data_IF_800432734935
#
_entry.id   IF_800432734935
#
_cell.length_a   1.000
_cell.length_b   1.000
_cell.length_c   1.000
_cell.angle_alpha   90.00
_cell.angle_beta   90.00
_cell.angle_gamma   90.00
#
_symmetry.space_group_name_H-M   'P 1'
#
loop_
_entity.id
_entity.type
_entity.pdbx_description
1 polymer ?
#
# COMPACT_ATOMS: atom_id res chain seq x y z
N UNK A 1 -78.48 -8.58 -11.60
CA UNK A 1 -77.93 -9.37 -10.64
C UNK A 1 -76.89 -9.65 -11.52
N UNK A 2 -75.64 -8.78 -12.07
CA UNK A 2 -74.04 -8.83 -12.21
C UNK A 2 -72.80 -9.49 -11.27
N UNK A 3 -72.66 -10.46 -11.34
CA UNK A 3 -71.08 -10.83 -9.98
C UNK A 3 -70.41 -10.54 -10.57
N UNK A 4 -69.60 -9.84 -10.95
CA UNK A 4 -67.84 -9.34 -10.78
C UNK A 4 -67.28 -10.43 -10.18
N UNK A 5 -66.47 -10.76 -11.00
CA UNK A 5 -65.11 -12.05 -10.59
C UNK A 5 -64.03 -11.17 -10.79
N UNK A 6 -63.53 -11.17 -9.43
CA UNK A 6 -61.92 -10.75 -9.48
C UNK A 6 -60.82 -11.49 -9.27
N UNK A 7 -59.52 -10.96 -10.34
CA UNK A 7 -58.71 -12.62 -10.42
C UNK A 7 -58.00 -11.99 -9.22
N UNK A 8 -57.41 -13.17 -8.79
CA UNK A 8 -56.55 -13.45 -8.00
C UNK A 8 -55.47 -13.14 -8.59
N UNK A 9 -54.12 -12.48 -9.00
CA UNK A 9 -53.21 -12.76 -9.21
C UNK A 9 -52.25 -12.74 -7.41
N UNK A 10 -51.57 -14.05 -8.23
CA UNK A 10 -50.87 -14.66 -7.13
C UNK A 10 -49.25 -13.98 -7.42
N UNK A 11 -48.78 -13.12 -6.50
CA UNK A 11 -47.40 -12.34 -6.54
C UNK A 11 -46.25 -13.29 -5.97
N UNK A 12 -45.65 -14.16 -6.53
CA UNK A 12 -44.23 -15.19 -6.00
C UNK A 12 -43.44 -14.19 -5.95
N UNK A 13 -43.05 -14.13 -4.48
CA UNK A 13 -42.24 -13.66 -3.71
C UNK A 13 -41.07 -14.80 -4.05
N UNK A 14 -40.15 -14.28 -5.01
CA UNK A 14 -38.61 -15.34 -4.86
C UNK A 14 -38.00 -14.58 -3.78
N UNK A 15 -37.93 -15.25 -2.66
CA UNK A 15 -36.38 -14.37 -1.96
C UNK A 15 -35.41 -14.99 -2.58
N UNK A 16 -34.71 -13.85 -2.96
CA UNK A 16 -33.34 -13.86 -3.11
C UNK A 16 -32.57 -14.00 -2.15
N UNK A 17 -32.13 -15.00 -1.45
CA UNK A 17 -31.03 -15.25 -0.20
C UNK A 17 -30.40 -14.50 -1.11
N UNK A 18 -29.29 -13.76 0.46
CA UNK A 18 -28.15 -13.46 0.29
C UNK A 18 -27.16 -14.58 0.18
N UNK A 19 -26.72 -14.74 -0.86
CA UNK A 19 -25.18 -15.91 -0.85
C UNK A 19 -24.48 -15.18 0.01
N UNK A 20 -24.40 -15.41 1.32
CA UNK A 20 -23.16 -15.33 2.03
C UNK A 20 -21.70 -16.25 1.60
N UNK A 21 -21.35 -16.20 0.54
CA UNK A 21 -19.79 -16.90 0.39
C UNK A 21 -18.85 -16.73 1.69
N UNK A 22 -19.46 -17.74 2.40
CA UNK A 22 -18.34 -18.50 3.72
C UNK A 22 -17.04 -18.63 3.32
N UNK A 23 -16.21 -18.35 3.96
CA UNK A 23 -14.83 -18.52 4.12
C UNK A 23 -14.82 -20.03 4.53
N UNK A 24 -15.50 -21.07 4.75
CA UNK A 24 -15.46 -22.23 4.48
C UNK A 24 -15.22 -22.70 2.93
N UNK A 25 -15.23 -22.29 1.99
CA UNK A 25 -14.71 -22.99 0.95
C UNK A 25 -13.17 -23.16 1.01
N UNK A 26 -12.12 -22.26 1.60
CA UNK A 26 -11.27 -22.53 1.91
C UNK A 26 -10.47 -23.21 3.29
N UNK A 27 -9.56 -24.44 2.81
CA UNK A 27 -8.47 -24.51 3.82
C UNK A 27 -7.31 -24.08 4.11
N UNK A 28 -7.21 -23.60 5.30
CA UNK A 28 -5.61 -22.71 5.42
C UNK A 28 -4.71 -24.00 5.50
N UNK A 29 -3.43 -23.38 4.90
CA UNK A 29 -2.46 -24.42 4.90
C UNK A 29 -1.60 -24.08 5.64
N UNK A 30 -1.19 -22.70 5.36
CA UNK A 30 0.13 -21.92 6.25
C UNK A 30 -0.95 -20.27 6.41
N UNK A 31 -0.85 -20.04 7.74
CA UNK A 31 -0.88 -18.69 8.47
C UNK A 31 -0.14 -18.05 9.45
N UNK A 32 0.29 -16.91 9.04
CA UNK A 32 1.64 -16.16 9.72
C UNK A 32 0.75 -15.07 10.63
N UNK A 33 0.98 -14.94 11.67
CA UNK A 33 0.69 -13.66 13.03
C UNK A 33 0.25 -12.27 12.26
N UNK A 34 -0.90 -12.02 12.15
CA UNK A 34 -1.17 -10.01 11.61
C UNK A 34 -1.79 -9.49 12.75
N UNK A 35 -1.78 -8.33 12.76
CA UNK A 35 -2.34 -7.39 13.65
C UNK A 35 -3.42 -6.91 12.92
N UNK A 36 -4.87 -6.22 13.81
CA UNK A 36 -5.96 -6.07 13.42
C UNK A 36 -6.20 -5.17 11.92
N UNK A 37 -7.11 -6.16 11.32
CA UNK A 37 -7.27 -4.69 10.16
C UNK A 37 -7.66 -3.29 10.37
N UNK A 38 -6.83 -2.71 9.80
CA UNK A 38 -7.69 -0.86 9.67
C UNK A 38 -8.39 -0.56 8.45
N UNK A 39 -8.52 0.95 8.47
CA UNK A 39 -9.43 1.05 7.24
C UNK A 39 -8.74 2.62 7.09
N UNK A 40 -7.58 2.30 5.77
CA UNK A 40 -7.25 3.72 5.50
C UNK A 40 -8.15 5.09 4.92
N UNK A 41 -9.61 4.44 4.43
CA UNK A 41 -10.88 5.48 4.36
C UNK A 41 -10.87 6.17 3.25
N UNK A 42 -11.41 7.79 2.88
CA UNK A 42 -10.94 8.37 1.74
C UNK A 42 -9.46 8.89 1.57
N UNK A 43 -8.32 8.06 1.92
CA UNK A 43 -7.12 8.30 1.95
C UNK A 43 -6.40 7.01 0.66
N UNK A 44 -5.72 8.41 0.00
CA UNK A 44 -4.40 6.69 -1.01
C UNK A 44 -3.39 6.45 -0.38
N UNK A 45 -3.44 6.03 0.81
CA UNK A 45 -2.04 5.60 2.03
C UNK A 45 -2.19 4.16 1.65
N UNK A 46 -3.04 3.17 1.39
CA UNK A 46 -2.62 1.93 1.23
C UNK A 46 -1.52 1.46 1.60
N UNK A 47 -0.26 1.83 0.91
CA UNK A 47 1.18 1.49 0.85
C UNK A 47 1.64 1.90 2.48
N UNK A 48 1.31 2.90 3.30
CA UNK A 48 1.68 3.09 4.40
C UNK A 48 1.17 1.68 5.75
N UNK A 49 -0.54 1.90 5.52
CA UNK A 49 -1.25 0.67 5.96
C UNK A 49 -1.02 -0.52 6.13
N UNK A 50 -0.85 -1.25 4.66
CA UNK A 50 -0.05 -2.25 4.54
C UNK A 50 1.38 -2.46 4.88
N UNK A 51 2.21 -1.50 4.79
CA UNK A 51 3.81 -1.81 5.12
C UNK A 51 3.77 -1.08 6.73
N UNK A 52 3.30 -0.16 7.21
CA UNK A 52 2.95 -0.67 9.11
C UNK A 52 2.76 -2.04 9.52
N UNK A 53 1.67 -2.51 8.87
CA UNK A 53 1.20 -3.96 9.69
C UNK A 53 1.85 -5.00 9.10
N UNK A 54 2.89 -4.83 8.41
CA UNK A 54 3.58 -5.93 7.62
C UNK A 54 5.40 -5.30 8.96
N UNK A 55 5.45 -4.31 8.87
CA UNK A 55 6.42 -3.91 10.17
C UNK A 55 5.98 -4.58 11.90
N UNK A 56 4.24 -4.47 11.33
CA UNK A 56 4.22 -4.55 13.22
C UNK A 56 3.83 -6.45 13.39
N UNK A 57 3.47 -6.66 11.73
CA UNK A 57 3.39 -8.04 11.97
C UNK A 57 4.91 -9.24 12.12
N UNK A 58 6.15 -7.83 11.82
CA UNK A 58 7.82 -8.46 12.11
C UNK A 58 8.03 -8.49 13.46
N UNK A 59 7.29 -7.81 14.21
CA UNK A 59 7.34 -6.90 15.47
C UNK A 59 6.92 -8.37 16.46
N UNK A 60 5.57 -8.58 16.25
CA UNK A 60 5.19 -9.67 16.19
C UNK A 60 5.62 -10.64 16.30
N UNK A 61 6.42 -11.24 15.14
CA UNK A 61 7.22 -13.02 14.51
C UNK A 61 8.44 -12.91 15.76
N UNK A 62 9.01 -11.53 15.84
CA UNK A 62 10.12 -12.01 16.68
C UNK A 62 10.25 -11.58 17.88
N UNK A 63 9.05 -10.90 18.18
CA UNK A 63 8.85 -10.60 19.59
C UNK A 63 8.17 -10.91 20.90
N UNK A 64 6.75 -11.61 20.06
CA UNK A 64 5.87 -12.08 20.64
C UNK A 64 4.58 -10.74 21.11
N UNK A 65 5.44 -9.42 20.78
CA UNK A 65 4.37 -8.36 20.90
C UNK A 65 4.14 -7.69 20.23
N UNK A 66 2.50 -7.00 20.53
CA UNK A 66 1.79 -6.54 19.35
C UNK A 66 1.70 -4.98 19.29
N UNK A 67 1.89 -4.20 18.53
CA UNK A 67 2.15 -2.66 18.27
C UNK A 67 0.85 -2.24 17.68
N UNK A 68 0.50 -0.94 17.47
CA UNK A 68 -0.01 -0.38 16.68
C UNK A 68 0.44 0.46 16.53
N UNK A 69 0.84 0.92 14.94
CA UNK A 69 2.09 1.96 14.46
C UNK A 69 1.32 3.17 14.41
N UNK A 70 1.38 4.43 13.85
CA UNK A 70 0.87 5.47 13.82
C UNK A 70 1.23 6.18 11.93
N UNK A 71 0.22 5.25 10.89
CA UNK A 71 0.09 5.52 9.90
C UNK A 71 0.47 7.08 9.66
N UNK A 72 -0.54 7.68 9.80
CA UNK A 72 -0.15 9.48 9.91
C UNK A 72 0.87 10.11 10.65
N UNK A 73 1.78 9.58 11.17
CA UNK A 73 2.90 9.80 11.32
C UNK A 73 3.88 9.98 9.93
N UNK A 74 3.91 8.79 9.36
CA UNK A 74 4.82 8.54 8.12
C UNK A 74 4.25 8.91 7.11
N UNK A 75 3.07 9.40 6.83
CA UNK A 75 2.26 10.17 6.06
C UNK A 75 2.81 11.82 5.83
N UNK A 76 2.64 11.91 7.48
CA UNK A 76 3.28 13.40 7.41
C UNK A 76 4.40 13.36 7.00
N UNK A 77 5.45 12.98 6.93
CA UNK A 77 7.02 12.96 7.28
C UNK A 77 6.80 12.62 5.33
N UNK A 78 6.15 11.99 5.02
CA UNK A 78 6.53 11.46 3.43
C UNK A 78 6.18 12.57 2.44
N UNK A 79 5.34 13.04 2.79
CA UNK A 79 4.63 14.01 2.42
C UNK A 79 5.73 15.78 1.94
N UNK A 80 6.15 15.56 3.30
CA UNK A 80 6.75 16.64 3.41
C UNK A 80 8.46 16.55 2.34
N UNK A 81 8.57 15.36 2.64
CA UNK A 81 10.05 14.64 1.91
C UNK A 81 9.75 14.89 0.67
N UNK A 82 8.28 14.48 0.00
CA UNK A 82 7.91 14.48 -1.22
C UNK A 82 7.99 15.87 -1.71
N UNK A 83 7.23 16.98 -0.90
CA UNK A 83 7.28 18.41 -1.50
C UNK A 83 8.38 19.00 -1.80
N UNK A 84 9.98 18.19 -0.64
CA UNK A 84 11.00 18.87 -0.80
C UNK A 84 11.53 18.37 -2.14
N UNK A 85 11.54 17.25 -2.70
CA UNK A 85 11.94 16.59 -3.55
C UNK A 85 10.85 17.54 -5.21
N UNK A 86 9.66 17.52 -5.07
CA UNK A 86 9.27 18.33 -6.12
C UNK A 86 9.75 19.75 -6.44
N UNK A 87 10.02 20.61 -5.18
CA UNK A 87 10.74 21.45 -5.42
C UNK A 87 12.62 21.58 -6.10
N UNK A 88 13.08 20.63 -5.40
CA UNK A 88 14.38 20.19 -5.95
C UNK A 88 14.45 19.48 -7.96
N UNK A 89 13.27 19.09 -7.54
CA UNK A 89 13.04 18.61 -8.92
C UNK A 89 12.35 19.78 -10.08
N UNK A 90 12.47 20.91 -9.84
CA UNK A 90 12.01 21.86 -10.74
C UNK A 90 10.43 21.72 -10.69
N UNK A 91 9.91 20.89 -10.21
CA UNK A 91 8.12 20.32 -10.37
C UNK A 91 8.07 19.49 -11.47
N UNK A 92 9.27 18.73 -11.51
CA UNK A 92 8.98 17.15 -13.11
C UNK A 92 8.91 16.36 -11.74
N UNK A 93 8.53 16.48 -10.51
CA UNK A 93 7.91 15.28 -9.94
C UNK A 93 6.13 14.95 -9.53
N UNK A 94 6.15 13.64 -9.28
CA UNK A 94 4.46 13.86 -8.57
C UNK A 94 4.25 14.72 -7.43
N UNK A 95 3.18 15.21 -6.93
CA UNK A 95 2.75 15.27 -5.73
C UNK A 95 1.23 14.43 -5.48
N UNK A 96 1.68 13.24 -5.24
CA UNK A 96 0.60 12.74 -4.94
C UNK A 96 -0.17 11.57 -3.88
N UNK A 97 -1.09 11.29 -3.25
CA UNK A 97 -1.19 10.69 -1.86
C UNK A 97 -0.83 8.79 -2.25
N UNK A 98 0.28 8.48 -3.20
CA UNK A 98 0.52 7.02 -3.73
C UNK A 98 1.83 6.89 -2.93
N UNK A 99 2.53 6.02 -2.61
CA UNK A 99 4.00 5.70 -2.10
C UNK A 99 3.77 4.22 -2.19
N UNK A 100 4.99 3.44 -1.72
CA UNK A 100 5.32 2.51 -1.77
C UNK A 100 6.33 1.59 -0.27
N UNK A 101 6.46 0.83 -0.59
CA UNK A 101 6.63 0.15 1.50
C UNK A 101 8.17 0.88 1.60
N UNK A 102 8.93 0.72 0.05
CA UNK A 102 10.27 1.58 0.67
C UNK A 102 10.14 2.91 1.35
N UNK A 103 9.54 3.67 1.02
CA UNK A 103 8.69 5.02 1.35
C UNK A 103 8.79 4.91 3.31
N UNK A 104 7.81 4.01 3.74
CA UNK A 104 7.85 3.88 4.89
C UNK A 104 9.07 3.64 5.63
N UNK A 105 10.08 2.50 5.53
CA UNK A 105 11.03 2.17 5.69
C UNK A 105 11.96 3.84 5.67
N UNK A 106 12.03 4.24 4.57
CA UNK A 106 13.49 5.25 4.98
C UNK A 106 12.66 6.11 5.73
N UNK A 107 11.14 6.26 5.72
CA UNK A 107 10.80 7.65 6.89
C UNK A 107 10.85 7.46 8.52
N UNK A 108 10.86 6.18 8.63
CA UNK A 108 11.34 5.11 9.87
C UNK A 108 12.62 5.33 9.59
N UNK A 109 13.59 5.36 9.00
CA UNK A 109 15.02 5.31 9.31
C UNK A 109 15.44 6.04 9.39
N UNK A 110 15.07 7.81 8.74
CA UNK A 110 14.84 9.10 8.65
C UNK A 110 14.27 9.83 9.93
N UNK A 111 13.07 9.38 10.31
CA UNK A 111 12.36 10.73 11.75
C UNK A 111 12.13 9.42 12.74
N UNK A 112 12.22 7.99 12.20
CA UNK A 112 11.70 7.35 13.53
C UNK A 112 9.97 7.33 13.25
N UNK A 113 9.24 6.68 14.29
CA UNK A 113 7.97 6.20 14.40
C UNK A 113 7.35 6.52 15.69
N UNK A 114 6.02 6.39 15.35
CA UNK A 114 5.46 6.61 17.10
C UNK A 114 4.15 5.22 16.84
N UNK A 115 3.87 4.69 17.81
CA UNK A 115 2.30 4.24 18.52
C UNK A 115 1.58 5.26 17.60
N UNK A 116 -0.07 4.36 17.21
CA UNK A 116 -1.18 5.36 17.26
C UNK A 116 -1.25 6.17 18.37
N UNK A 117 -1.48 6.08 19.64
CA UNK A 117 -1.56 6.84 20.63
C UNK A 117 -1.47 7.88 20.96
N UNK A 118 -0.05 7.99 20.31
CA UNK A 118 1.25 8.93 20.47
C UNK A 118 0.43 10.47 19.58
N UNK A 119 -0.34 9.67 18.81
CA UNK A 119 -0.46 11.25 17.73
C UNK A 119 -1.88 10.67 17.28
N UNK A 120 -3.11 10.75 18.14
CA UNK A 120 -4.73 10.50 18.26
C UNK A 120 -4.99 11.44 16.85
N UNK A 121 -5.79 11.16 16.49
CA UNK A 121 -6.97 11.63 15.09
C UNK A 121 -6.35 13.12 14.25
N UNK A 122 -6.06 12.90 13.29
CA UNK A 122 -5.57 14.56 13.07
C UNK A 122 -6.97 15.08 12.76
N UNK A 123 -6.30 16.48 12.36
CA UNK A 123 -7.81 17.27 12.45
C UNK A 123 -8.76 17.09 10.82
N UNK A 124 -8.18 16.40 10.16
CA UNK A 124 -9.00 15.54 8.92
C UNK A 124 -9.79 15.01 9.46
N UNK A 125 -10.18 14.12 10.14
CA UNK A 125 -11.11 13.77 10.64
C UNK A 125 -12.48 13.91 10.78
N UNK A 126 -13.13 13.22 10.17
CA UNK A 126 -14.56 13.29 10.82
C UNK A 126 -15.22 12.82 11.52
N UNK A 127 -14.78 12.65 12.96
CA UNK A 127 -15.82 12.88 14.26
C UNK A 127 -15.28 10.98 14.39
N UNK A 128 -14.68 10.45 13.75
CA UNK A 128 -14.64 8.94 13.82
C UNK A 128 -13.14 8.15 13.63
N UNK A 129 -12.31 8.99 13.42
CA UNK A 129 -11.07 9.05 13.62
C UNK A 129 -10.46 7.83 12.12
N UNK A 130 -11.10 8.38 10.96
CA UNK A 130 -11.09 7.82 9.96
C UNK A 130 -10.31 8.83 9.00
N UNK A 131 -9.02 8.37 8.30
CA UNK A 131 -8.56 9.34 7.20
C UNK A 131 -9.37 9.95 6.06
N UNK A 132 -9.36 11.20 5.90
CA UNK A 132 -10.03 12.23 4.72
C UNK A 132 -9.36 12.85 4.13
N UNK A 133 -9.23 12.42 3.07
CA UNK A 133 -7.89 13.66 2.35
C UNK A 133 -8.68 14.17 0.82
N UNK A 134 -9.63 13.95 0.74
CA UNK A 134 -11.00 14.32 -0.28
C UNK A 134 -10.21 15.81 -0.52
N UNK A 135 -10.27 16.97 0.86
CA UNK A 135 -9.84 17.94 0.67
C UNK A 135 -8.41 19.04 0.64
N UNK A 136 -7.42 17.46 1.48
CA UNK A 136 -5.92 18.08 1.27
C UNK A 136 -5.48 17.73 -0.15
N UNK A 137 -5.82 16.71 -0.93
CA UNK A 137 -5.04 16.32 -2.09
C UNK A 137 -5.42 17.44 -3.06
N UNK A 138 -6.70 18.48 -3.07
CA UNK A 138 -7.05 19.65 -4.00
C UNK A 138 -5.83 20.98 -3.23
N UNK A 139 -5.34 20.78 -2.30
CA UNK A 139 -4.82 22.01 -1.49
C UNK A 139 -3.15 21.77 -1.61
N UNK A 140 -2.49 20.44 -1.12
CA UNK A 140 -1.31 20.27 -1.33
C UNK A 140 -0.18 20.72 -2.38
N UNK A 141 -0.53 20.15 -3.44
CA UNK A 141 -0.51 20.40 -4.89
C UNK A 141 0.15 21.85 -4.87
N UNK A 142 -0.73 22.56 -4.81
CA UNK A 142 -1.13 23.87 -5.24
C UNK A 142 -0.19 24.64 -4.22
N UNK A 143 -0.31 24.31 -3.32
CA UNK A 143 0.66 25.10 -1.93
C UNK A 143 1.85 24.79 -2.15
N UNK A 144 2.18 23.58 -2.44
CA UNK A 144 3.66 23.22 -2.84
C UNK A 144 4.44 24.13 -4.02
N UNK A 145 3.25 24.37 -5.09
CA UNK A 145 3.85 24.78 -6.13
C UNK A 145 3.87 26.50 -6.18
N UNK A 146 2.66 26.76 -5.02
CA UNK A 146 3.12 28.13 -5.17
C UNK A 146 4.14 28.65 -3.93
N UNK A 147 4.22 28.23 -3.22
CA UNK A 147 4.98 28.69 -1.98
C UNK A 147 6.71 27.98 -2.48
N UNK A 148 6.74 26.58 -3.16
CA UNK A 148 8.11 26.20 -3.34
C UNK A 148 8.55 26.51 -4.72
N UNK A 149 8.37 27.20 -5.75
CA UNK A 149 8.38 27.26 -6.91
C UNK A 149 8.09 29.33 -7.10
N UNK A 150 7.37 29.64 -6.14
CA UNK A 150 7.29 30.83 -6.34
C UNK A 150 5.67 31.02 -7.60
N UNK A 151 5.12 30.21 -8.41
CA UNK A 151 4.10 30.41 -9.42
C UNK A 151 3.20 29.28 -9.03
N UNK A 152 1.83 30.10 -10.02
CA UNK A 152 0.83 28.87 -9.64
C UNK A 152 0.93 28.02 -11.39
N UNK A 153 2.15 27.96 -11.67
CA UNK A 153 2.25 27.01 -13.04
C UNK A 153 2.67 25.60 -13.00
N UNK A 154 1.92 24.99 -13.16
CA UNK A 154 1.94 22.95 -13.66
C UNK A 154 2.95 22.60 -14.16
N UNK A 155 3.69 23.98 -15.01
CA UNK A 155 4.62 23.09 -15.74
C UNK A 155 6.29 23.87 -15.48
N UNK A 156 7.28 23.23 -15.87
CA UNK A 156 8.32 23.56 -15.44
C UNK A 156 8.60 24.88 -16.72
N UNK A 157 9.52 25.91 -16.10
CA UNK A 157 9.83 27.10 -16.76
C UNK A 157 10.13 26.84 -18.34
N UNK A 158 10.75 26.03 -18.28
CA UNK A 158 11.68 25.77 -19.74
C UNK A 158 10.34 24.79 -20.48
N UNK A 159 9.48 24.34 -20.00
CA UNK A 159 8.68 23.49 -21.48
C UNK A 159 7.77 24.80 -22.00
N UNK A 160 7.63 26.03 -21.18
CA UNK A 160 6.99 27.18 -21.65
C UNK A 160 7.97 28.46 -22.21
N UNK A 161 8.97 27.87 -22.46
CA UNK A 161 9.90 29.16 -22.85
C UNK A 161 9.84 30.28 -21.82
N UNK A 162 9.99 30.36 -20.46
CA UNK A 162 10.02 31.29 -19.56
C UNK A 162 11.42 30.92 -19.06
N UNK A 163 12.00 32.01 -18.99
CA UNK A 163 13.26 32.07 -18.15
C UNK A 163 13.03 31.98 -16.53
N UNK A 164 13.48 30.93 -15.80
CA UNK A 164 14.09 30.27 -14.72
C UNK A 164 14.20 31.34 -13.65
N UNK A 165 14.91 32.30 -13.91
CA UNK A 165 15.22 33.77 -13.60
C UNK A 165 14.57 34.29 -12.59
N UNK A 166 12.70 34.71 -13.36
CA UNK A 166 12.07 34.65 -12.23
C UNK A 166 11.01 33.68 -11.23
N UNK A 167 11.72 32.87 -11.10
CA UNK A 167 11.32 32.07 -9.73
C UNK A 167 12.29 31.81 -8.86
N UNK A 168 11.25 32.52 -8.00
CA UNK A 168 11.89 32.37 -6.59
C UNK A 168 11.06 31.45 -5.41
N UNK A 169 12.03 30.49 -4.86
CA UNK A 169 11.73 30.01 -3.25
C UNK A 169 10.91 31.01 -2.74
N UNK A 170 9.81 31.07 -1.97
CA UNK A 170 9.47 31.87 -0.94
C UNK A 170 9.89 31.81 0.35
N UNK A 171 10.96 32.39 0.97
CA UNK A 171 11.57 32.26 2.09
C UNK A 171 10.46 31.44 3.12
N UNK A 172 11.17 30.32 4.10
CA UNK A 172 9.62 29.82 4.87
C UNK A 172 9.37 28.82 3.98
N UNK A 173 8.75 28.61 3.15
CA UNK A 173 7.73 27.59 2.15
C UNK A 173 7.75 25.95 2.85
N UNK A 174 8.77 25.90 3.42
CA UNK A 174 8.86 24.08 4.15
C UNK A 174 7.84 24.43 5.30
N UNK A 175 8.09 25.85 6.11
CA UNK A 175 7.24 25.74 7.30
C UNK A 175 5.45 26.10 6.65
N UNK A 176 5.28 27.05 5.77
CA UNK A 176 4.37 26.82 5.39
C UNK A 176 3.35 25.62 4.67
N UNK A 177 4.05 24.65 4.26
CA UNK A 177 3.76 23.95 3.91
C UNK A 177 3.49 22.44 4.77
N UNK A 178 4.53 22.52 5.73
CA UNK A 178 4.75 21.98 7.09
C UNK A 178 2.90 22.10 7.57
N UNK A 179 2.51 23.35 7.70
CA UNK A 179 1.48 23.75 8.55
C UNK A 179 0.28 23.01 7.76
N UNK A 180 0.03 23.54 6.73
CA UNK A 180 -0.72 23.19 5.81
C UNK A 180 -0.73 21.10 6.02
N UNK A 181 0.44 20.33 6.10
CA UNK A 181 0.24 19.01 6.39
C UNK A 181 -0.50 18.75 7.75
N UNK A 182 0.22 19.61 8.77
CA UNK A 182 -0.32 19.25 10.09
C UNK A 182 -1.24 19.33 10.57
N UNK A 183 -1.94 20.32 9.32
CA UNK A 183 -3.90 20.41 9.57
C UNK A 183 -4.26 19.16 9.10
N UNK A 184 -3.97 18.87 7.96
CA UNK A 184 -4.99 17.85 7.67
C UNK A 184 -4.59 16.64 8.09
N UNK A 185 -3.13 16.29 8.37
CA UNK A 185 -2.69 14.83 8.31
C UNK A 185 -2.41 14.39 10.54
N UNK A 186 -2.14 15.62 11.02
CA UNK A 186 -2.06 15.78 12.28
C UNK A 186 -0.31 16.03 12.43
N UNK A 187 -0.53 16.67 13.69
CA UNK A 187 1.45 17.46 13.57
C UNK A 187 1.70 15.72 14.68
N UNK A 188 3.00 15.95 14.30
CA UNK A 188 4.12 14.81 14.75
C UNK A 188 4.49 14.89 16.07
N UNK A 189 4.48 13.92 16.91
CA UNK A 189 5.04 14.54 17.89
C UNK A 189 6.82 14.77 18.18
N UNK A 190 7.24 15.27 18.98
CA UNK A 190 8.73 15.41 19.13
C UNK A 190 9.19 14.77 19.79
N UNK A 191 8.19 14.36 21.33
CA UNK A 191 8.08 13.48 22.59
C UNK A 191 6.90 12.69 22.74
N UNK A 192 6.88 11.43 23.25
CA UNK A 192 5.89 11.09 23.02
C UNK A 192 5.98 10.25 24.94
N UNK A 193 4.56 9.97 25.70
CA UNK A 193 4.86 8.26 26.69
C UNK A 193 4.06 7.38 26.35
N UNK A 194 5.03 5.88 26.18
CA UNK A 194 4.44 4.52 25.78
C UNK A 194 4.67 3.78 27.24
N UNK A 195 3.85 3.20 27.57
CA UNK A 195 3.76 2.15 28.49
C UNK A 195 5.05 2.63 29.58
N UNK A 196 4.29 4.19 29.94
CA UNK A 196 5.01 4.74 30.94
C UNK A 196 6.79 5.06 30.91
N UNK A 197 7.24 5.21 29.72
CA UNK A 197 8.58 5.54 29.69
C UNK A 197 8.04 6.64 28.28
N UNK A 198 9.19 7.63 28.46
CA UNK A 198 9.46 8.50 27.50
C UNK A 198 10.49 8.14 26.20
N UNK A 199 9.65 8.49 25.17
CA UNK A 199 10.41 8.14 23.91
C UNK A 199 10.56 9.62 23.10
N UNK A 200 11.51 9.79 22.44
CA UNK A 200 11.19 10.47 20.87
C UNK A 200 10.69 9.29 19.64
N UNK A 201 10.76 9.98 18.43
CA UNK A 201 9.96 8.70 17.89
C UNK A 201 11.48 7.87 16.88
N UNK A 202 12.71 8.68 17.23
CA UNK A 202 13.74 7.85 16.98
C UNK A 202 14.11 6.41 18.16
N UNK A 203 14.20 6.91 19.66
CA UNK A 203 14.60 6.27 20.43
C UNK A 203 13.22 5.51 20.23
N UNK A 204 12.57 5.58 20.03
CA UNK A 204 10.86 4.39 19.91
C UNK A 204 10.92 3.13 18.93
N UNK A 205 11.36 3.93 17.69
CA UNK A 205 11.88 2.70 16.61
C UNK A 205 13.12 2.17 16.66
N UNK A 206 13.95 2.19 17.45
CA UNK A 206 14.93 1.72 18.00
C UNK A 206 14.67 0.70 18.81
N UNK A 207 13.55 1.16 19.69
CA UNK A 207 13.33 -0.34 21.06
C UNK A 207 12.39 -0.86 20.18
N UNK A 208 11.91 -1.30 19.08
CA UNK A 208 11.10 -2.19 18.66
C UNK A 208 12.10 -3.30 18.14
N UNK A 209 13.11 -3.54 17.99
CA UNK A 209 14.17 -4.37 17.55
C UNK A 209 14.46 -4.61 16.12
N UNK A 210 13.90 -4.10 15.42
CA UNK A 210 13.89 -4.37 13.90
C UNK A 210 14.87 -3.51 13.28
N UNK A 211 15.67 -4.13 12.65
CA UNK A 211 17.03 -4.22 11.71
C UNK A 211 16.39 -3.38 10.35
N UNK A 212 16.19 -2.23 10.26
CA UNK A 212 15.51 -1.39 9.38
C UNK A 212 16.48 -1.62 7.91
N UNK A 213 17.43 -2.47 7.81
CA UNK A 213 18.50 -2.26 6.57
C UNK A 213 18.19 -3.85 6.23
N UNK A 214 17.75 -4.70 6.94
CA UNK A 214 17.94 -6.24 6.75
C UNK A 214 16.32 -6.44 5.73
N UNK A 215 15.92 -5.46 4.55
CA UNK A 215 14.59 -5.46 3.74
C UNK A 215 15.15 -5.23 2.22
N UNK A 216 14.25 -5.73 1.55
CA UNK A 216 14.61 -6.02 0.03
C UNK A 216 12.98 -5.90 -0.73
N UNK A 217 13.00 -5.00 -1.75
CA UNK A 217 12.06 -4.68 -2.77
C UNK A 217 12.58 -6.02 -3.78
N UNK A 218 11.37 -7.07 -4.03
CA UNK A 218 11.68 -7.42 -5.41
C UNK A 218 10.72 -7.45 -6.99
N UNK A 219 11.03 -7.51 -7.72
CA UNK A 219 9.83 -7.43 -9.14
C UNK A 219 10.43 -8.49 -10.44
N UNK A 220 9.43 -8.34 -11.24
CA UNK A 220 9.78 -9.18 -12.55
C UNK A 220 9.28 -8.46 -13.87
N UNK A 221 10.49 -7.69 -14.33
CA UNK A 221 9.99 -7.39 -15.98
C UNK A 221 11.31 -7.88 -16.52
N UNK A 222 11.00 -7.76 -18.00
CA UNK A 222 11.83 -8.25 -19.24
C UNK A 222 12.40 -6.86 -19.97
N UNK A 223 11.81 -6.03 -19.41
CA UNK A 223 12.40 -4.60 -20.52
C UNK A 223 13.65 -4.30 -19.36
N UNK A 224 14.05 -4.70 -18.41
CA UNK A 224 15.57 -4.67 -17.65
C UNK A 224 15.96 -6.27 -17.34
N UNK A 225 17.64 -6.34 -17.65
CA UNK A 225 18.37 -7.41 -16.99
C UNK A 225 17.40 -8.31 -15.59
N UNK A 226 17.36 -9.52 -15.57
CA UNK A 226 17.24 -10.52 -14.36
C UNK A 226 18.35 -10.46 -13.61
N UNK A 227 18.36 -10.64 -12.40
CA UNK A 227 19.27 -10.57 -11.12
C UNK A 227 20.40 -9.23 -11.25
N UNK A 228 19.46 -7.93 -11.38
CA UNK A 228 20.41 -6.63 -11.20
C UNK A 228 18.96 -5.65 -10.25
N UNK A 229 19.96 -4.85 -9.80
CA UNK A 229 18.69 -3.88 -9.24
C UNK A 229 18.45 -2.90 -10.61
N UNK A 230 16.78 -2.29 -10.57
CA UNK A 230 16.33 -1.02 -10.73
C UNK A 230 15.85 -0.44 -10.58
N UNK A 231 15.43 1.12 -11.11
CA UNK A 231 13.98 0.99 -10.52
C UNK A 231 12.89 1.31 -11.13
N UNK A 232 11.78 1.06 -10.63
CA UNK A 232 10.31 0.43 -11.29
C UNK A 232 9.91 1.95 -12.14
N UNK A 233 9.66 2.23 -13.11
CA UNK A 233 9.17 3.48 -13.74
C UNK A 233 7.42 3.37 -13.17
N UNK A 234 7.63 3.72 -12.30
CA UNK A 234 5.94 3.67 -11.37
C UNK A 234 6.14 5.15 -10.85
N UNK A 235 5.04 5.88 -10.90
CA UNK A 235 4.62 7.06 -10.45
C UNK A 235 5.07 7.51 -9.00
N UNK A 236 4.44 6.05 -8.41
CA UNK A 236 4.98 6.34 -6.79
C UNK A 236 6.45 6.11 -6.74
N UNK A 237 7.04 5.54 -7.43
CA UNK A 237 8.33 5.43 -6.94
C UNK A 237 8.80 6.69 -6.80
N UNK A 238 8.93 7.62 -6.05
CA UNK A 238 9.00 8.97 -6.08
C UNK A 238 10.33 8.83 -5.97
N UNK A 239 10.83 8.13 -4.82
CA UNK A 239 12.01 8.30 -3.78
C UNK A 239 13.38 7.32 -4.61
N UNK A 240 12.74 7.19 -5.76
CA UNK A 240 13.75 5.92 -6.98
C UNK A 240 14.48 5.28 -6.37
N UNK A 241 13.68 4.22 -5.39
CA UNK A 241 14.65 3.53 -4.62
C UNK A 241 14.59 1.79 -5.60
N UNK A 242 15.35 1.42 -5.66
CA UNK A 242 15.51 -0.34 -6.61
C UNK A 242 14.99 -1.08 -6.17
N UNK A 243 14.52 -2.29 -7.07
CA UNK A 243 13.99 -3.54 -6.69
C UNK A 243 14.63 -4.35 -7.31
N UNK A 244 15.00 -5.32 -6.82
CA UNK A 244 15.69 -6.13 -7.40
C UNK A 244 14.91 -7.40 -8.04
N UNK A 245 15.08 -7.54 -9.78
CA UNK A 245 14.85 -7.86 -10.53
C UNK A 245 14.88 -9.45 -10.96
N UNK A 246 14.01 -10.40 -11.04
CA UNK A 246 13.66 -12.10 -10.80
C UNK A 246 12.73 -12.43 -12.00
N UNK A 247 13.39 -13.55 -12.81
CA UNK A 247 12.15 -13.78 -13.39
C UNK A 247 10.81 -14.38 -11.95
N UNK A 248 9.67 -14.38 -12.98
CA UNK A 248 8.37 -14.47 -11.98
C UNK A 248 8.21 -15.54 -11.73
N UNK A 249 8.34 -16.87 -11.72
CA UNK A 249 8.65 -18.07 -11.06
C UNK A 249 9.50 -18.47 -10.24
N UNK A 250 10.70 -17.83 -9.68
CA UNK A 250 11.55 -17.23 -8.93
C UNK A 250 11.06 -16.42 -8.16
N UNK A 251 9.93 -15.50 -8.17
CA UNK A 251 9.55 -14.04 -7.57
C UNK A 251 8.34 -14.84 -6.99
N UNK A 252 7.81 -15.99 -7.52
CA UNK A 252 6.84 -16.53 -6.74
C UNK A 252 6.99 -17.63 -5.41
N UNK A 253 8.12 -17.80 -6.43
CA UNK A 253 8.85 -19.21 -5.07
C UNK A 253 8.97 -18.43 -4.32
N UNK A 254 9.99 -17.46 -3.93
CA UNK A 254 10.37 -16.62 -2.86
C UNK A 254 9.18 -16.20 -1.75
N UNK A 255 8.02 -15.94 -2.39
CA UNK A 255 6.72 -15.59 -1.72
C UNK A 255 6.51 -16.65 -0.86
N UNK A 256 6.19 -18.23 -1.88
CA UNK A 256 5.88 -18.94 -0.98
C UNK A 256 6.73 -19.36 -0.06
N UNK A 257 7.90 -19.24 0.01
CA UNK A 257 9.36 -19.51 0.93
C UNK A 257 8.74 -18.62 1.65
N UNK A 258 8.68 -17.76 1.65
CA UNK A 258 8.84 -16.73 3.14
C UNK A 258 7.55 -16.93 4.05
N UNK A 259 6.18 -16.91 2.59
CA UNK A 259 5.24 -17.23 3.65
C UNK A 259 5.56 -18.54 4.47
N UNK A 260 5.98 -19.87 3.53
CA UNK A 260 5.88 -21.10 4.71
C UNK A 260 7.25 -20.93 5.88
N UNK A 261 8.31 -20.05 5.58
CA UNK A 261 8.95 -19.78 6.36
C UNK A 261 8.59 -19.09 8.10
N UNK A 262 7.43 -18.59 7.62
CA UNK A 262 6.73 -17.73 9.03
C UNK A 262 6.65 -15.89 9.06
N UNK A 263 7.14 -15.44 7.50
CA UNK A 263 7.16 -14.16 7.43
C UNK A 263 5.89 -13.64 6.46
N UNK A 264 5.78 -12.29 6.64
CA UNK A 264 4.60 -12.04 5.76
C UNK A 264 5.21 -10.79 4.86
N UNK A 265 4.41 -10.79 3.78
CA UNK A 265 5.38 -9.89 2.03
C UNK A 265 4.25 -8.54 2.03
N UNK A 266 4.73 -7.77 2.24
CA UNK A 266 4.06 -6.78 1.78
C UNK A 266 3.72 -6.36 0.07
N UNK A 267 2.87 -6.76 -0.53
CA UNK A 267 2.57 -6.72 -1.87
C UNK A 267 2.08 -5.61 -2.55
N UNK A 268 2.67 -4.75 -3.40
CA UNK A 268 2.66 -3.76 -4.35
C UNK A 268 1.92 -4.81 -5.71
N UNK A 269 0.86 -4.26 -6.23
CA UNK A 269 0.24 -4.18 -7.39
C UNK A 269 -1.21 -3.71 -8.02
N UNK A 270 -1.43 -4.48 -8.90
CA UNK A 270 -3.03 -3.74 -9.27
C UNK A 270 -4.20 -4.70 -9.27
N UNK A 271 -5.25 -3.60 -8.30
CA UNK A 271 -6.13 -4.04 -8.04
C UNK A 271 -7.46 -3.55 -9.09
N UNK A 272 -7.29 -2.81 -9.87
CA UNK A 272 -8.20 -1.78 -11.04
C UNK A 272 -8.79 -2.78 -11.54
N UNK A 273 -8.94 -4.27 -12.18
CA UNK A 273 -9.95 -5.16 -12.81
C UNK A 273 -11.09 -5.62 -11.96
N UNK A 274 -12.07 -5.71 -12.95
CA UNK A 274 -13.05 -6.73 -12.99
C UNK A 274 -13.10 -8.16 -11.58
N UNK A 275 -12.44 -8.79 -11.11
CA UNK A 275 -12.20 -9.69 -11.00
C UNK A 275 -11.99 -9.94 -9.58
N UNK A 276 -12.52 -8.95 -8.56
CA UNK A 276 -13.23 -8.81 -7.29
C UNK A 276 -14.28 -9.25 -7.13
N UNK A 277 -14.50 -10.01 -6.47
CA UNK A 277 -16.12 -10.78 -5.30
C UNK A 277 -15.58 -11.63 -4.35
N UNK A 278 -16.97 -11.11 -3.66
CA UNK A 278 -16.99 -12.21 -2.39
C UNK A 278 -15.76 -11.90 -1.61
N UNK A 279 -14.93 -11.18 -1.48
CA UNK A 279 -13.59 -11.54 -0.90
C UNK A 279 -12.34 -12.51 -1.49
N UNK A 280 -12.75 -12.61 -2.87
CA UNK A 280 -12.06 -13.57 -3.34
C UNK A 280 -11.23 -12.53 -4.67
N UNK A 281 -10.24 -12.42 -5.08
CA UNK A 281 -9.33 -12.00 -6.45
C UNK A 281 -9.51 -13.47 -7.39
N UNK A 282 -9.67 -13.19 -8.73
CA UNK A 282 -9.08 -14.42 -9.51
C UNK A 282 -9.25 -13.95 -10.97
N UNK A 283 -8.38 -14.62 -11.84
CA UNK A 283 -8.19 -14.14 -13.13
C UNK A 283 -9.49 -15.00 -13.75
N UNK A 284 -10.06 -14.44 -14.89
CA UNK A 284 -10.79 -16.12 -15.90
C UNK A 284 -10.03 -16.47 -16.48
N UNK A 285 -10.71 -17.71 -16.49
CA UNK A 285 -9.58 -18.90 -17.85
C UNK A 285 -8.96 -18.43 -18.53
N UNK A 286 -9.51 -17.72 -19.84
CA UNK A 286 -9.02 -16.80 -20.84
C UNK A 286 -8.11 -15.95 -20.63
N UNK A 287 -7.63 -15.80 -18.91
CA UNK A 287 -6.71 -15.15 -19.04
C UNK A 287 -5.23 -16.19 -18.41
N UNK A 288 -5.35 -17.01 -18.97
CA UNK A 288 -4.50 -17.94 -18.48
C UNK A 288 -3.88 -19.16 -19.67
N UNK A 289 -2.86 -19.61 -19.12
CA UNK A 289 -1.97 -19.36 -18.22
C UNK A 289 -1.15 -18.13 -17.92
N UNK A 290 -1.11 -17.60 -16.84
CA UNK A 290 0.06 -16.09 -16.69
C UNK A 290 1.66 -16.40 -17.03
N UNK A 291 2.52 -16.14 -17.97
CA UNK A 291 3.47 -16.11 -18.38
C UNK A 291 4.93 -15.06 -17.96
N UNK A 292 5.43 -14.76 -18.08
CA UNK A 292 6.75 -13.69 -18.11
C UNK A 292 6.00 -12.62 -18.93
N UNK A 293 6.12 -13.19 -20.71
CA UNK A 293 5.67 -12.27 -21.66
C UNK A 293 4.19 -11.83 -21.22
N UNK A 294 3.23 -12.39 -21.12
CA UNK A 294 1.89 -12.12 -21.20
C UNK A 294 1.85 -10.69 -19.82
N UNK A 295 2.78 -11.14 -18.68
CA UNK A 295 2.67 -10.13 -17.94
C UNK A 295 3.34 -9.19 -18.45
N UNK A 296 4.60 -8.64 -18.96
CA UNK A 296 4.95 -7.73 -19.79
C UNK A 296 4.10 -6.92 -20.74
N UNK A 297 3.56 -7.85 -21.61
CA UNK A 297 2.92 -7.11 -22.28
C UNK A 297 2.20 -6.57 -21.87
N UNK A 298 1.15 -6.57 -20.32
CA UNK A 298 0.22 -5.68 -19.51
C UNK A 298 0.95 -4.78 -18.93
N UNK A 299 1.77 -5.10 -18.95
CA UNK A 299 2.54 -3.84 -18.30
C UNK A 299 2.54 -2.42 -19.29
N UNK A 300 3.10 -3.01 -20.30
CA UNK A 300 3.45 -2.28 -21.50
C UNK A 300 2.17 -1.52 -22.41
N UNK A 301 1.02 -2.06 -22.21
CA UNK A 301 0.34 -1.63 -23.00
C UNK A 301 -0.94 -1.40 -22.09
N UNK A 302 -0.51 -0.96 -20.41
CA UNK A 302 -1.10 -0.36 -19.35
C UNK A 302 -2.49 -1.20 -18.79
N UNK A 303 -2.35 -2.07 -19.32
CA UNK A 303 -3.72 -3.65 -18.58
C UNK A 303 -3.14 -3.74 -17.50
N UNK A 304 -2.07 -3.56 -17.60
CA UNK A 304 -1.10 -3.86 -15.28
C UNK A 304 -0.55 -2.55 -15.25
N UNK A 305 -0.86 -2.03 -13.72
CA UNK A 305 -0.33 -1.14 -13.09
C UNK A 305 0.09 -0.85 -11.97
N UNK A 306 0.37 -0.14 -11.37
CA UNK A 306 0.31 0.00 -9.73
C UNK A 306 -0.47 0.98 -9.42
N UNK A 307 -1.25 0.41 -8.51
CA UNK A 307 -2.18 1.18 -7.91
C UNK A 307 -2.62 0.68 -6.35
N UNK A 308 -2.32 -0.36 -5.84
CA UNK A 308 -2.25 -0.55 -4.58
C UNK A 308 -1.14 -1.38 -3.56
N UNK A 309 -1.48 -1.09 -2.35
CA UNK A 309 -0.97 -2.05 -1.63
C UNK A 309 -1.47 -3.38 -0.59
N UNK A 310 -1.06 -4.25 -0.23
CA UNK A 310 -1.61 -4.79 0.73
C UNK A 310 -0.64 -5.56 1.44
N UNK A 311 -0.98 -6.56 2.65
CA UNK A 311 -0.25 -7.55 3.10
C UNK A 311 -0.39 -9.24 2.73
N UNK A 312 0.31 -10.14 2.36
CA UNK A 312 0.04 -10.89 2.07
C UNK A 312 0.89 -11.94 3.34
N UNK A 313 0.19 -12.83 4.45
CA UNK A 313 0.31 -13.67 5.50
C UNK A 313 0.08 -14.73 5.39
N UNK A 314 -0.70 -15.54 4.77
CA UNK A 314 -0.98 -16.69 4.62
C UNK A 314 -1.03 -17.39 3.01
N UNK A 315 -0.79 -18.70 3.47
CA UNK A 315 -1.51 -19.92 1.85
C UNK A 315 -3.18 -20.99 2.44
N UNK A 316 -3.99 -20.55 1.35
CA UNK A 316 -5.09 -21.16 1.58
C UNK A 316 -5.29 -22.25 -0.20
N UNK A 317 -6.08 -23.17 0.13
CA UNK A 317 -6.63 -23.85 -0.94
C UNK A 317 -8.02 -23.89 -1.00
N UNK A 318 -8.79 -24.30 -2.27
CA UNK A 318 -10.14 -24.72 -2.43
C UNK A 318 -10.23 -25.74 -2.49
N UNK A 319 -11.04 -26.64 -2.15
CA UNK A 319 -11.73 -28.04 -2.33
C UNK A 319 -11.23 -28.56 -3.77
N UNK A 320 -10.95 -27.73 -5.08
CA UNK A 320 -10.49 -28.46 -6.07
C UNK A 320 -8.65 -28.34 -6.22
N UNK A 321 -7.92 -28.08 -5.09
CA UNK A 321 -6.72 -27.90 -5.04
C UNK A 321 -6.24 -26.33 -5.43
N UNK A 322 -7.01 -25.69 -6.00
CA UNK A 322 -6.41 -24.56 -6.61
C UNK A 322 -5.83 -23.33 -5.27
N UNK A 323 -4.93 -22.85 -5.62
CA UNK A 323 -3.97 -22.32 -4.75
C UNK A 323 -4.49 -20.74 -4.39
N UNK A 324 -4.50 -19.93 -3.63
CA UNK A 324 -4.99 -19.18 -2.87
C UNK A 324 -3.67 -18.16 -2.16
N UNK A 325 -3.33 -17.01 -1.76
CA UNK A 325 -2.91 -16.37 -0.45
C UNK A 325 -4.13 -15.44 0.26
N UNK A 326 -3.65 -15.80 1.67
CA UNK A 326 -4.26 -15.11 2.33
C UNK A 326 -3.73 -13.55 2.69
N UNK A 327 -4.82 -12.78 2.16
CA UNK A 327 -4.26 -11.29 2.20
C UNK A 327 -5.23 -10.34 3.26
N UNK A 328 -4.17 -9.68 3.98
CA UNK A 328 -4.75 -8.24 4.84
C UNK A 328 -4.99 -7.05 4.19
N UNK A 329 -6.22 -6.96 3.57
CA UNK A 329 -6.72 -5.30 2.92
C UNK A 329 -6.64 -4.08 4.01
N UNK A 330 -6.68 -2.60 3.84
CA UNK A 330 -7.02 -1.75 4.76
C UNK A 330 -7.95 -0.68 4.11
N UNK A 331 -9.62 -1.61 4.17
CA UNK A 331 -10.62 -0.80 3.97
C UNK A 331 -11.39 -1.45 4.85
N UNK A 332 -10.90 -1.55 6.09
CA UNK A 332 -12.11 -1.56 6.99
C UNK A 332 -12.41 -3.43 7.01
N UNK A 333 -13.19 -3.54 8.33
CA UNK A 333 -13.45 -5.00 8.44
C UNK A 333 -15.00 -5.27 7.68
N UNK A 334 -15.73 -4.54 6.87
CA UNK A 334 -16.66 -4.48 6.41
C UNK A 334 -16.64 -5.17 4.88
N UNK A 335 -15.32 -5.10 4.64
CA UNK A 335 -15.21 -5.39 2.86
C UNK A 335 -14.34 -7.28 2.87
N UNK A 336 -14.62 -7.78 1.89
CA UNK A 336 -13.95 -9.04 2.01
C UNK A 336 -14.22 -10.35 3.01
N UNK A 337 -13.95 -10.75 3.59
CA UNK A 337 -14.09 -12.02 4.98
C UNK A 337 -13.49 -10.80 6.05
N UNK A 338 -14.06 -10.08 6.79
CA UNK A 338 -13.68 -8.73 7.67
C UNK A 338 -12.31 -8.58 6.99
N UNK A 339 -12.17 -8.10 6.01
CA UNK A 339 -10.81 -7.18 6.06
C UNK A 339 -9.87 -8.14 4.91
N UNK A 340 -10.21 -9.32 5.41
CA UNK A 340 -9.07 -10.41 4.76
C UNK A 340 -9.76 -10.99 3.00
N UNK A 341 -8.88 -10.82 1.84
CA UNK A 341 -8.99 -11.75 0.65
C UNK A 341 -8.35 -12.66 0.45
N UNK A 342 -9.02 -13.37 -0.10
CA UNK A 342 -7.83 -14.64 -0.90
C UNK A 342 -7.83 -14.30 -2.35
N UNK A 343 -6.69 -14.25 -2.52
CA UNK A 343 -6.53 -14.21 -3.74
C UNK A 343 -5.22 -15.38 -4.63
N UNK A 344 -5.89 -15.45 -5.76
CA UNK A 344 -5.24 -16.70 -6.07
C UNK A 344 -3.72 -16.66 -7.23
N UNK A 345 -2.98 -18.24 -6.47
CA UNK A 345 -1.60 -17.51 -7.37
C UNK A 345 -1.69 -17.09 -8.71
N UNK A 346 -2.96 -16.99 -9.72
CA UNK A 346 -2.42 -16.71 -11.17
C UNK A 346 -2.67 -14.98 -11.11
N UNK A 347 -3.63 -14.70 -9.93
CA UNK A 347 -3.80 -13.44 -10.03
C UNK A 347 -2.79 -12.19 -9.25
N UNK A 348 -1.82 -13.20 -8.47
CA UNK A 348 -0.89 -12.62 -7.70
C UNK A 348 -0.10 -12.51 -8.67
N UNK A 349 0.59 -13.87 -9.42
CA UNK A 349 1.79 -13.62 -10.33
C UNK A 349 1.11 -13.03 -11.42
N UNK A 350 0.65 -12.26 -12.00
CA UNK A 350 0.62 -11.65 -13.04
C UNK A 350 0.04 -9.90 -12.95
N UNK A 351 -0.44 -9.49 -11.40
CA UNK A 351 -1.02 -8.48 -10.62
C UNK A 351 0.59 -7.73 -10.28
N UNK A 352 1.40 -8.78 -9.37
CA UNK A 352 2.16 -8.24 -8.51
C UNK A 352 3.36 -7.04 -9.50
N UNK A 353 3.35 -5.79 -8.68
CA UNK A 353 4.75 -4.96 -9.54
C UNK A 353 5.98 -5.21 -8.10
N UNK A 354 5.67 -5.44 -7.10
CA UNK A 354 7.07 -5.49 -6.37
C UNK A 354 6.01 -6.53 -4.95
N UNK A 355 7.20 -7.19 -4.89
CA UNK A 355 7.43 -7.88 -3.19
C UNK A 355 8.18 -7.24 -2.48
N UNK A 356 7.92 -6.55 -0.82
CA UNK A 356 8.83 -5.87 -0.14
C UNK A 356 9.08 -6.96 1.37
N UNK A 357 9.70 -7.12 1.88
CA UNK A 357 9.39 -8.47 2.48
C UNK A 357 11.50 -9.17 3.35
N UNK A 358 12.07 -9.39 4.63
CA UNK A 358 12.72 -9.77 4.82
C UNK A 358 13.29 -10.03 4.24
N UNK A 359 15.21 -10.10 4.24
CA UNK A 359 15.90 -10.66 3.04
C UNK A 359 16.59 -12.05 4.27
N UNK A 360 16.38 -11.89 5.30
CA UNK A 360 16.32 -13.75 5.84
C UNK A 360 15.26 -14.64 5.60
N UNK A 361 13.83 -13.98 4.81
CA UNK A 361 13.06 -14.82 4.42
C UNK A 361 13.46 -15.34 3.10
N UNK A 362 14.94 -14.70 2.22
CA UNK A 362 15.57 -15.10 1.09
C UNK A 362 16.11 -15.85 0.80
N UNK A 363 16.37 -16.85 0.44
CA UNK A 363 17.43 -18.16 0.65
C UNK A 363 18.44 -17.17 -0.84
N UNK A 364 19.58 -16.96 -0.40
CA UNK A 364 20.85 -16.75 -1.31
C UNK A 364 20.70 -16.97 -2.70
N UNK A 365 20.74 -18.30 -2.49
CA UNK A 365 20.81 -19.09 -3.71
C UNK A 365 19.54 -18.72 -4.88
N UNK A 366 18.40 -18.16 -4.29
CA UNK A 366 17.61 -17.64 -5.07
C UNK A 366 17.54 -16.12 -5.84
N UNK A 367 18.78 -15.51 -5.47
CA UNK A 367 19.22 -13.88 -6.08
C UNK A 367 20.20 -14.28 -6.87
N UNK A 368 20.47 -15.48 -7.04
CA UNK A 368 21.58 -15.93 -8.28
C UNK A 368 20.59 -16.42 -9.60
N UNK A 369 21.67 -16.84 -10.76
CA UNK A 369 20.98 -17.04 -11.95
C UNK A 369 20.99 -18.39 -11.98
#
# INVERSE_FOLDING_TARGET
MHRIIIPTTLLSLTLLSPQISSAQDFTVVKQNPITSVKDQNESGTCWDYATLGFVESEILRTTGKTYDLCEMFVVNKDYMDCAIHHVRMHGFSQIAEGGSADDVFEVIKKYGICPEEAMPAPGSLVGDSLANFNEFRKVLKPAVQYFGTGTNHTYPADALGVSSKNFKTIPGWQDSVQTIIDRYVGKCPEKFVYEGKTYTPKTFAESLGIDWNNYISLTSFTHHPFYEDFVIEAMHKWRLRPSFNLPIDRLMSILDNAINAGYCVAWGGDVSGNFWANGEAYLPNSKLPVTQEIRQQQWDDWTFTYDHVMLIYGIAKKANGKKYYMVKNSWGTQYGHKGIWYMSEDFIKLNTTYLFLCKDAVKKKMLKP
#
